data_IF_131387422597
#
_entry.id   IF_131387422597
#
_cell.length_a   1.000
_cell.length_b   1.000
_cell.length_c   1.000
_cell.angle_alpha   90.00
_cell.angle_beta   90.00
_cell.angle_gamma   90.00
#
_symmetry.space_group_name_H-M   'P 1'
#
loop_
_entity.id
_entity.type
_entity.pdbx_description
1 polymer ?
#
# COMPACT_ATOMS: atom_id res chain seq x y z
N UNK A 1 -0.95 -22.48 16.21
CA UNK A 1 0.08 -21.38 15.40
C UNK A 1 1.61 -22.42 15.78
N UNK A 2 1.94 -22.99 16.93
CA UNK A 2 2.97 -23.82 17.19
C UNK A 2 3.01 -25.28 16.25
N UNK A 3 2.00 -25.98 15.59
CA UNK A 3 2.38 -26.71 14.55
C UNK A 3 2.61 -26.01 12.91
N UNK A 4 2.10 -24.72 13.15
CA UNK A 4 2.69 -24.08 11.48
C UNK A 4 4.12 -23.95 11.55
N UNK A 5 4.70 -23.50 12.69
CA UNK A 5 6.10 -22.99 12.65
C UNK A 5 6.97 -24.41 12.91
N UNK A 6 6.96 -24.87 13.49
CA UNK A 6 7.13 -26.28 13.47
C UNK A 6 7.46 -27.44 11.92
N UNK A 7 6.15 -26.85 11.43
CA UNK A 7 6.46 -27.52 9.93
C UNK A 7 7.25 -26.87 9.13
N UNK A 8 7.30 -25.77 9.49
CA UNK A 8 8.33 -24.83 8.41
C UNK A 8 9.92 -25.19 9.18
N UNK A 9 10.20 -26.05 9.60
CA UNK A 9 11.72 -26.67 10.09
C UNK A 9 12.04 -27.75 9.79
N UNK A 10 10.99 -28.85 10.10
CA UNK A 10 11.13 -30.07 10.29
C UNK A 10 10.80 -31.00 8.72
N UNK A 11 9.82 -30.10 7.73
CA UNK A 11 9.08 -30.42 6.32
C UNK A 11 10.64 -30.19 5.23
N UNK A 12 10.14 -30.72 3.99
CA UNK A 12 11.79 -31.01 2.89
C UNK A 12 11.54 -29.49 2.33
N UNK A 13 12.67 -28.83 2.15
CA UNK A 13 12.76 -27.43 1.54
C UNK A 13 11.47 -27.13 0.45
N UNK A 14 11.55 -27.72 -0.18
CA UNK A 14 10.64 -27.43 -1.38
C UNK A 14 9.13 -27.79 -1.41
N UNK A 15 8.81 -28.39 -0.34
CA UNK A 15 7.51 -28.44 0.51
C UNK A 15 6.75 -27.06 1.28
N UNK A 16 7.75 -26.92 1.73
CA UNK A 16 7.78 -25.60 2.45
C UNK A 16 7.87 -23.93 1.60
N UNK A 17 8.70 -24.34 0.95
CA UNK A 17 8.91 -23.17 -0.24
C UNK A 17 7.64 -22.79 -1.34
N UNK A 18 7.16 -23.97 -1.75
CA UNK A 18 5.77 -24.41 -2.68
C UNK A 18 4.41 -23.77 -1.33
N UNK A 19 4.58 -23.88 -0.49
CA UNK A 19 3.51 -23.58 0.91
C UNK A 19 3.14 -21.94 0.90
N UNK A 20 4.19 -21.00 1.15
CA UNK A 20 4.71 -20.04 0.88
C UNK A 20 4.74 -19.45 0.10
N UNK A 21 5.48 -19.46 -1.36
CA UNK A 21 5.67 -18.68 -2.23
C UNK A 21 4.51 -18.76 -3.16
N UNK A 22 4.09 -20.03 -3.49
CA UNK A 22 2.72 -20.05 -4.57
C UNK A 22 1.14 -19.14 -3.98
N UNK A 23 1.08 -18.92 -3.01
CA UNK A 23 0.00 -17.45 -2.55
C UNK A 23 0.39 -16.56 -2.52
N UNK A 24 2.25 -16.33 -2.23
CA UNK A 24 2.61 -15.04 -2.40
C UNK A 24 2.64 -14.65 -4.01
N UNK A 25 2.80 -15.76 -4.61
CA UNK A 25 2.78 -15.37 -6.29
C UNK A 25 1.56 -15.00 -7.18
N UNK A 26 0.69 -15.91 -7.03
CA UNK A 26 -0.63 -15.86 -6.88
C UNK A 26 -1.08 -13.96 -6.68
N UNK A 27 -0.68 -13.84 -5.26
CA UNK A 27 -1.53 -12.52 -4.53
C UNK A 27 -1.20 -11.35 -6.37
N UNK A 28 0.55 -11.36 -6.45
CA UNK A 28 1.43 -10.52 -7.01
C UNK A 28 0.68 -10.86 -8.80
N UNK A 29 0.22 -11.88 -8.89
CA UNK A 29 -0.39 -12.28 -10.26
C UNK A 29 -1.84 -11.40 -10.38
N UNK A 30 -2.34 -11.69 -9.27
CA UNK A 30 -3.62 -10.84 -9.29
C UNK A 30 -3.91 -9.63 -8.89
N UNK A 31 -2.67 -9.02 -8.41
CA UNK A 31 -2.07 -7.63 -8.39
C UNK A 31 -2.19 -7.13 -9.55
N UNK A 32 -1.44 -7.76 -10.51
CA UNK A 32 -1.02 -7.05 -11.61
C UNK A 32 -2.09 -6.93 -12.48
N UNK A 33 -2.85 -8.54 -12.51
CA UNK A 33 -3.87 -8.26 -13.24
C UNK A 33 -4.99 -7.13 -13.34
N UNK A 34 -5.08 -7.04 -11.72
CA UNK A 34 -5.94 -6.27 -11.79
C UNK A 34 -5.71 -4.67 -12.10
N UNK A 35 -4.26 -4.16 -11.88
CA UNK A 35 -3.88 -2.72 -11.92
C UNK A 35 -3.99 -2.77 -13.82
N UNK A 36 -3.73 -3.84 -14.17
CA UNK A 36 -3.51 -4.03 -15.79
C UNK A 36 -5.03 -3.90 -16.42
N UNK A 37 -6.09 -4.46 -15.57
CA UNK A 37 -7.48 -3.94 -16.24
C UNK A 37 -7.85 -2.60 -15.65
N UNK A 38 -7.32 -2.21 -14.64
CA UNK A 38 -7.57 -1.03 -14.57
C UNK A 38 -7.24 0.29 -15.59
N UNK A 39 -6.18 0.35 -15.79
CA UNK A 39 -5.68 0.77 -16.46
C UNK A 39 -6.55 0.81 -18.12
N UNK A 40 -6.53 -0.38 -18.58
CA UNK A 40 -7.34 -0.19 -19.51
C UNK A 40 -8.89 -0.32 -19.74
N UNK A 41 -9.71 -0.47 -18.42
CA UNK A 41 -10.99 0.14 -18.35
C UNK A 41 -11.00 1.69 -18.74
N UNK A 42 -9.89 2.47 -18.07
CA UNK A 42 -10.29 3.73 -18.02
C UNK A 42 -9.51 4.50 -19.41
N UNK A 43 -8.43 3.57 -19.66
CA UNK A 43 -8.40 3.59 -21.30
C UNK A 43 -9.26 3.50 -22.43
N UNK A 44 -9.62 3.00 -22.37
CA UNK A 44 -10.63 2.14 -23.29
C UNK A 44 -12.44 3.43 -22.98
N UNK A 45 -12.49 3.78 -21.99
CA UNK A 45 -13.87 4.20 -21.41
C UNK A 45 -13.90 6.09 -20.90
N UNK A 46 -12.93 5.93 -20.78
CA UNK A 46 -12.39 7.77 -20.23
C UNK A 46 -11.69 8.23 -21.51
N UNK A 47 -10.87 7.21 -21.98
CA UNK A 47 -9.53 7.95 -23.33
C UNK A 47 -8.50 7.94 -23.14
N UNK A 48 -7.64 8.66 -23.78
CA UNK A 48 -6.07 8.78 -23.54
C UNK A 48 -5.69 10.22 -22.15
N UNK A 49 -6.80 11.07 -22.30
CA UNK A 49 -6.50 11.94 -20.99
C UNK A 49 -6.81 11.36 -19.66
N UNK A 50 -7.99 10.84 -19.78
CA UNK A 50 -8.10 9.86 -18.62
C UNK A 50 -7.63 8.59 -18.24
N UNK A 51 -6.12 8.47 -18.88
CA UNK A 51 -5.19 6.91 -18.78
C UNK A 51 -4.33 8.11 -17.94
N UNK A 52 -3.74 9.20 -18.69
CA UNK A 52 -2.92 10.25 -18.47
C UNK A 52 -2.98 10.59 -16.82
N UNK A 53 -4.06 11.21 -16.50
CA UNK A 53 -4.61 11.48 -15.46
C UNK A 53 -4.46 10.45 -14.59
N UNK A 54 -5.22 9.20 -14.39
CA UNK A 54 -4.69 8.22 -13.59
C UNK A 54 -3.11 7.73 -13.50
N UNK A 55 -2.72 7.47 -14.26
CA UNK A 55 -1.32 7.58 -14.30
C UNK A 55 -0.07 8.92 -13.28
N UNK A 56 -0.40 10.12 -13.81
CA UNK A 56 0.07 11.04 -13.34
C UNK A 56 -0.23 11.15 -11.41
N UNK A 57 -2.15 10.85 -11.57
CA UNK A 57 -2.27 10.69 -9.95
C UNK A 57 -1.20 9.38 -9.14
N UNK A 58 -1.54 8.36 -9.69
CA UNK A 58 -0.60 7.25 -9.46
C UNK A 58 1.11 7.46 -9.06
N UNK A 59 1.23 8.32 -9.20
CA UNK A 59 2.95 8.39 -9.05
C UNK A 59 2.45 9.18 -7.54
N UNK A 60 1.72 9.84 -7.05
CA UNK A 60 1.48 10.64 -5.68
C UNK A 60 1.34 9.26 -5.23
N UNK A 61 0.39 8.62 -5.13
CA UNK A 61 -0.31 7.45 -4.69
C UNK A 61 1.17 6.43 -4.17
N UNK A 62 1.92 6.12 -5.02
CA UNK A 62 3.29 5.46 -5.08
C UNK A 62 4.32 5.83 -4.16
N UNK A 63 4.25 7.30 -3.95
CA UNK A 63 5.21 7.96 -2.88
C UNK A 63 4.20 7.59 -1.83
N UNK A 64 3.26 8.25 -1.66
CA UNK A 64 2.60 7.43 -0.32
C UNK A 64 2.47 6.47 0.52
N UNK A 65 2.45 5.70 -0.79
CA UNK A 65 2.35 4.20 -0.60
C UNK A 65 3.65 3.43 -0.14
N UNK A 66 4.37 3.93 -0.33
CA UNK A 66 6.06 3.76 -0.03
C UNK A 66 6.53 3.65 1.20
N UNK A 67 5.83 4.85 1.62
CA UNK A 67 6.25 5.95 2.95
C UNK A 67 5.58 4.53 3.74
N UNK A 68 4.48 4.31 3.25
CA UNK A 68 3.69 3.80 4.56
C UNK A 68 3.70 2.19 4.41
N UNK A 69 4.79 1.77 3.50
CA UNK A 69 5.42 0.63 3.73
C UNK A 69 6.66 0.03 4.19
N UNK A 70 7.30 1.53 4.28
CA UNK A 70 8.85 1.45 4.79
C UNK A 70 8.59 1.51 6.50
N UNK A 71 7.16 2.25 6.87
CA UNK A 71 7.24 2.44 8.11
C UNK A 71 6.32 1.05 8.24
N UNK A 72 5.37 0.27 7.90
CA UNK A 72 4.86 -0.87 8.05
C UNK A 72 5.83 -1.75 8.59
N UNK A 73 7.03 -1.95 7.47
CA UNK A 73 8.04 -3.31 7.74
C UNK A 73 8.98 -2.75 9.31
N UNK A 74 9.32 -1.67 9.64
CA UNK A 74 9.77 -0.82 10.93
C UNK A 74 9.14 -1.55 11.80
N UNK A 75 7.49 -1.43 11.76
CA UNK A 75 6.79 -1.49 13.05
C UNK A 75 6.59 -2.91 13.50
N UNK A 76 6.50 -3.63 12.31
CA UNK A 76 6.74 -5.35 12.49
C UNK A 76 7.84 -5.77 12.55
N UNK A 77 8.59 -5.41 12.57
CA UNK A 77 10.26 -6.11 12.53
C UNK A 77 10.52 -5.58 14.33
N UNK A 78 9.59 -4.11 14.80
CA UNK A 78 10.08 -3.79 15.73
C UNK A 78 8.93 -5.00 17.51
N UNK A 79 7.80 -5.16 16.39
CA UNK A 79 6.65 -6.41 16.83
C UNK A 79 7.15 -7.49 16.97
N UNK A 80 7.93 -8.01 16.19
CA UNK A 80 8.66 -9.54 16.04
C UNK A 80 9.78 -9.72 16.64
N UNK A 81 10.33 -8.34 17.06
CA UNK A 81 11.58 -8.68 17.66
C UNK A 81 11.32 -8.63 18.92
N UNK A 82 10.01 -8.06 19.65
CA UNK A 82 9.62 -8.33 21.19
C UNK A 82 8.83 -9.45 21.16
N UNK A 83 8.47 -9.89 20.19
CA UNK A 83 7.59 -11.32 20.47
C UNK A 83 9.12 -12.36 20.64
N UNK A 84 9.78 -12.25 19.99
CA UNK A 84 11.07 -13.13 20.00
C UNK A 84 11.95 -13.38 21.39
N UNK A 85 11.98 -11.73 22.12
CA UNK A 85 12.46 -11.58 23.51
C UNK A 85 11.49 -12.96 24.43
N UNK A 86 10.33 -13.20 23.99
CA UNK A 86 9.38 -13.82 25.04
C UNK A 86 8.80 -12.71 25.78
N UNK A 87 8.50 -11.98 24.82
CA UNK A 87 7.20 -10.93 25.91
C UNK A 87 5.97 -10.23 24.87
N UNK A 88 5.33 -11.33 24.70
CA UNK A 88 4.47 -11.47 23.70
C UNK A 88 3.33 -9.90 24.35
N UNK A 89 3.11 -9.90 25.80
CA UNK A 89 2.23 -9.00 26.09
C UNK A 89 2.52 -7.44 25.31
N UNK A 90 4.15 -7.26 25.26
CA UNK A 90 4.73 -6.26 24.58
C UNK A 90 4.80 -6.07 23.26
N UNK A 91 4.83 -7.12 22.97
CA UNK A 91 4.65 -7.61 21.16
C UNK A 91 3.11 -6.98 21.00
N UNK A 92 2.40 -6.98 21.42
CA UNK A 92 0.53 -7.32 21.07
C UNK A 92 0.34 -5.33 21.07
N UNK A 93 1.05 -4.59 22.36
CA UNK A 93 1.31 -3.37 22.81
C UNK A 93 1.40 -2.55 21.63
N UNK A 94 2.81 -3.06 20.86
CA UNK A 94 2.88 -2.36 20.05
C UNK A 94 2.75 -2.74 18.58
N UNK A 95 2.09 -3.96 18.51
CA UNK A 95 1.21 -3.93 17.07
C UNK A 95 0.24 -3.08 17.12
N UNK A 96 -1.21 -2.64 18.57
CA UNK A 96 -1.86 -2.05 18.57
C UNK A 96 -1.55 -0.48 18.80
N UNK A 97 -0.45 0.17 18.95
CA UNK A 97 0.27 1.24 18.91
C UNK A 97 0.40 1.70 17.68
N UNK A 98 0.85 0.50 17.01
CA UNK A 98 1.65 0.65 15.74
C UNK A 98 0.24 0.92 14.65
N UNK A 99 -1.11 0.40 14.94
CA UNK A 99 -2.55 0.24 14.35
C UNK A 99 -2.86 2.19 14.65
N UNK A 100 -2.97 2.35 15.43
CA UNK A 100 -3.31 3.92 15.87
C UNK A 100 -2.61 4.71 15.25
N UNK A 101 -1.19 4.54 15.68
CA UNK A 101 -0.26 5.24 15.11
C UNK A 101 -0.40 5.27 12.95
N UNK A 102 -0.65 4.35 12.78
CA UNK A 102 -1.25 4.46 10.93
C UNK A 102 -2.18 4.81 10.69
N UNK A 103 -2.89 5.10 11.57
CA UNK A 103 -4.25 5.58 11.07
C UNK A 103 -4.13 7.38 11.27
N UNK A 104 -3.41 7.36 12.61
CA UNK A 104 -3.46 8.88 13.10
C UNK A 104 -2.30 9.65 11.84
N UNK A 105 -1.68 8.66 11.47
CA UNK A 105 -0.70 9.04 10.64
C UNK A 105 -1.24 9.60 8.82
N UNK A 106 -2.20 8.27 8.80
CA UNK A 106 -3.01 8.29 7.09
C UNK A 106 -3.74 9.63 7.44
N UNK A 107 -4.75 10.10 8.43
CA UNK A 107 -5.06 10.68 8.50
C UNK A 107 -4.58 12.24 8.13
N UNK A 108 -3.56 12.66 8.84
CA UNK A 108 -2.21 13.50 8.47
C UNK A 108 -1.73 13.85 7.48
N UNK A 109 -1.47 12.63 6.56
CA UNK A 109 -0.98 12.15 5.01
C UNK A 109 -1.78 12.94 4.15
N UNK A 110 -3.33 12.40 4.70
CA UNK A 110 -4.01 12.84 3.65
C UNK A 110 -4.59 14.01 3.66
N UNK A 111 -4.76 14.68 5.21
CA UNK A 111 -4.76 16.21 4.67
C UNK A 111 -3.80 17.09 4.05
N UNK A 112 -2.49 16.44 4.38
CA UNK A 112 -1.18 17.54 4.09
C UNK A 112 -1.65 16.91 1.88
N UNK A 113 -1.53 16.11 1.32
CA UNK A 113 -1.61 15.66 0.41
C UNK A 113 -3.37 16.38 -0.25
N UNK A 114 -4.06 16.66 0.51
CA UNK A 114 -5.33 17.07 -0.17
C UNK A 114 -5.21 18.73 0.09
N UNK A 115 -4.46 19.11 0.92
CA UNK A 115 -3.64 21.07 0.21
C UNK A 115 -2.62 20.81 -0.31
N UNK A 116 -1.51 19.70 -0.59
CA UNK A 116 -0.53 20.10 -1.62
C UNK A 116 -1.20 19.23 -3.12
N UNK A 117 -2.64 18.99 -3.58
CA UNK A 117 -3.10 18.35 -4.55
C UNK A 117 -2.40 19.19 -5.72
N UNK A 118 -2.65 20.59 -6.43
CA UNK A 118 -2.44 21.59 -7.02
C UNK A 118 -0.61 21.76 -7.47
N UNK A 119 -0.02 22.28 -5.86
CA UNK A 119 1.20 22.12 -5.89
C UNK A 119 1.94 21.60 -6.83
N UNK A 120 1.49 19.79 -6.61
CA UNK A 120 1.76 18.44 -6.85
C UNK A 120 1.74 18.67 -8.42
N UNK A 121 0.29 19.04 -8.90
CA UNK A 121 0.06 18.51 -10.11
C UNK A 121 0.86 19.88 -11.20
N UNK A 122 1.08 20.80 -10.74
CA UNK A 122 1.72 22.53 -11.02
C UNK A 122 3.17 22.00 -11.69
N UNK A 123 4.05 21.15 -10.20
CA UNK A 123 5.02 20.14 -10.29
C UNK A 123 5.54 19.53 -11.32
N UNK A 124 4.58 18.74 -11.56
CA UNK A 124 4.19 17.80 -13.05
C UNK A 124 3.80 18.40 -14.31
N UNK A 125 3.79 19.52 -14.21
CA UNK A 125 3.64 20.27 -15.69
C UNK A 125 2.20 19.66 -16.28
N UNK A 126 1.08 19.33 -16.03
CA UNK A 126 0.32 18.45 -15.94
C UNK A 126 -0.76 19.32 -16.77
N UNK A 127 -0.99 19.12 -18.14
CA UNK A 127 -2.41 20.06 -18.61
C UNK A 127 -3.84 19.88 -17.90
N UNK A 128 -4.06 20.95 -18.00
CA UNK A 128 -5.24 21.72 -16.83
C UNK A 128 -6.88 20.57 -17.25
N UNK A 129 -6.70 19.74 -18.88
CA UNK A 129 -7.67 18.81 -18.78
C UNK A 129 -7.18 17.55 -18.15
N UNK A 130 -6.08 17.47 -18.10
CA UNK A 130 -5.97 15.95 -17.35
C UNK A 130 -5.78 16.20 -15.76
N UNK A 131 -5.65 17.59 -15.05
CA UNK A 131 -5.35 17.83 -14.07
C UNK A 131 -6.61 17.70 -12.81
N UNK A 132 -7.68 18.11 -13.89
CA UNK A 132 -8.97 18.36 -13.41
C UNK A 132 -9.57 16.67 -12.78
N UNK A 133 -9.29 15.57 -14.10
CA UNK A 133 -9.34 14.40 -13.79
C UNK A 133 -8.69 13.73 -12.57
N UNK A 134 -7.58 14.11 -12.60
CA UNK A 134 -6.35 13.15 -11.90
C UNK A 134 -7.07 13.74 -10.10
N UNK A 135 -7.17 15.39 -10.16
CA UNK A 135 -7.68 15.45 -8.80
C UNK A 135 -8.93 15.10 -8.32
N UNK A 136 -9.86 14.55 -8.73
CA UNK A 136 -10.85 13.80 -8.56
C UNK A 136 -10.55 12.12 -8.29
N UNK A 137 -10.25 11.88 -9.00
CA UNK A 137 -9.22 10.67 -8.62
C UNK A 137 -8.62 10.69 -7.32
N UNK A 138 -7.54 11.61 -7.10
CA UNK A 138 -6.88 11.78 -6.11
C UNK A 138 -7.15 12.07 -4.43
N UNK A 139 -8.69 12.22 -4.90
CA UNK A 139 -9.67 13.03 -3.50
C UNK A 139 -10.17 11.31 -3.31
N UNK A 140 -10.47 11.00 -3.84
CA UNK A 140 -11.02 9.68 -3.58
C UNK A 140 -9.97 8.78 -3.06
N UNK A 141 -8.92 8.50 -3.30
CA UNK A 141 -7.83 8.22 -3.13
C UNK A 141 -7.36 8.70 -1.23
N UNK A 142 -7.19 9.70 -1.03
CA UNK A 142 -7.33 10.43 0.23
C UNK A 142 -8.09 10.25 1.52
N UNK A 143 -9.20 10.27 0.71
CA UNK A 143 -10.66 9.54 1.53
C UNK A 143 -10.04 8.40 2.33
N UNK A 144 -9.66 7.31 1.25
CA UNK A 144 -9.18 5.85 1.81
C UNK A 144 -7.65 5.77 2.92
N UNK A 145 -6.97 6.69 2.23
CA UNK A 145 -5.56 7.08 3.11
C UNK A 145 -5.67 6.59 4.26
N UNK A 146 -6.02 7.08 5.46
CA UNK A 146 -6.13 5.93 7.23
C UNK A 146 -6.28 4.80 6.83
N UNK A 147 -6.90 4.06 6.20
CA UNK A 147 -7.19 2.21 5.95
C UNK A 147 -6.21 2.19 5.27
N UNK A 148 -5.14 2.32 4.81
CA UNK A 148 -3.66 1.97 3.38
C UNK A 148 -2.76 1.78 4.85
#
# INVERSE_FOLDING_TARGET
MTVVVGALIDDALPRVIRRVALPAVVSNLLMTLFTTLDAYWVGTRIGPEGLAAVSTAMFWVWLVVALAEGLALGLTALAARRHGEGNPREAARVAGGSLIFALALGVVVGIAGAAGVDLLFAFMQTPPEVTALARDYLRMYLVGLPFI
#
